data_IF_869362724352
#
_entry.id   IF_869362724352
#
_cell.length_a   1.000
_cell.length_b   1.000
_cell.length_c   1.000
_cell.angle_alpha   90.00
_cell.angle_beta   90.00
_cell.angle_gamma   90.00
#
_symmetry.space_group_name_H-M   'P 1'
#
loop_
_entity.id
_entity.type
_entity.pdbx_description
1 polymer ?
#
# COMPACT_ATOMS: atom_id res chain seq x y z
N UNK A 1 46.56 -15.07 6.36
CA UNK A 1 45.97 -14.25 6.58
C UNK A 1 44.93 -13.42 5.64
N UNK A 2 45.86 -12.95 4.63
CA UNK A 2 45.41 -11.64 3.22
C UNK A 2 44.28 -12.54 2.38
N UNK A 3 44.90 -14.12 2.26
CA UNK A 3 44.40 -15.06 1.49
C UNK A 3 42.72 -15.33 2.19
N UNK A 4 42.33 -15.55 3.58
CA UNK A 4 41.43 -15.50 3.76
C UNK A 4 41.19 -14.60 3.82
N UNK A 5 40.94 -13.65 4.42
CA UNK A 5 40.26 -12.24 3.82
C UNK A 5 39.77 -11.94 2.44
N UNK A 6 40.57 -12.10 1.75
CA UNK A 6 40.21 -11.83 -0.07
C UNK A 6 39.04 -13.09 -0.27
N UNK A 7 39.12 -14.47 0.05
CA UNK A 7 38.23 -15.15 -0.06
C UNK A 7 36.89 -15.11 0.54
N UNK A 8 36.61 -14.48 2.04
CA UNK A 8 35.93 -13.81 3.12
C UNK A 8 35.01 -12.74 2.18
N UNK A 9 36.06 -11.94 1.63
CA UNK A 9 35.01 -10.96 0.51
C UNK A 9 34.68 -10.96 -0.48
N UNK A 10 35.31 -11.86 -1.22
CA UNK A 10 34.39 -12.69 -2.19
C UNK A 10 33.52 -13.21 -2.19
N UNK A 11 33.58 -14.20 -1.39
CA UNK A 11 31.66 -15.21 -0.57
C UNK A 11 31.01 -14.08 -0.16
N UNK A 12 31.03 -12.63 0.34
CA UNK A 12 30.27 -11.89 0.46
C UNK A 12 29.77 -10.96 -0.35
N UNK A 13 30.82 -10.69 -1.42
CA UNK A 13 30.11 -10.02 -3.23
C UNK A 13 29.02 -11.39 -3.62
N UNK A 14 29.97 -12.63 -3.47
CA UNK A 14 28.57 -13.65 -4.09
C UNK A 14 27.34 -13.63 -3.42
N UNK A 15 27.32 -14.03 -1.96
CA UNK A 15 26.19 -13.90 -1.50
C UNK A 15 25.23 -12.21 -1.55
N UNK A 16 26.07 -10.96 -1.84
CA UNK A 16 25.07 -9.89 -1.93
C UNK A 16 24.97 -10.02 -3.61
N UNK A 17 25.66 -10.14 -4.46
CA UNK A 17 25.21 -10.29 -5.62
C UNK A 17 24.20 -11.12 -6.06
N UNK A 18 24.01 -12.81 -5.54
CA UNK A 18 22.63 -13.69 -5.40
C UNK A 18 21.88 -13.20 -4.57
N UNK A 19 21.91 -12.25 -3.02
CA UNK A 19 20.65 -11.41 -2.69
C UNK A 19 19.93 -10.42 -3.66
N UNK A 20 21.13 -9.42 -4.72
CA UNK A 20 20.23 -8.22 -5.52
C UNK A 20 19.64 -8.71 -6.51
N UNK A 21 19.97 -10.64 -6.84
CA UNK A 21 19.23 -10.64 -8.13
C UNK A 21 18.62 -11.53 -7.95
N UNK A 22 18.25 -12.27 -6.71
CA UNK A 22 16.91 -13.15 -6.23
C UNK A 22 15.99 -12.27 -6.73
N UNK A 23 15.17 -13.56 -7.16
CA UNK A 23 13.56 -12.52 -7.09
C UNK A 23 12.87 -12.36 -6.00
N UNK A 24 13.21 -12.35 -4.91
CA UNK A 24 12.57 -12.51 -3.74
C UNK A 24 12.72 -11.04 -3.11
N UNK A 25 13.04 -10.07 -4.25
CA UNK A 25 12.01 -8.37 -4.29
C UNK A 25 10.64 -9.50 -4.17
N UNK A 26 9.72 -8.82 -3.46
CA UNK A 26 7.97 -8.84 -3.53
C UNK A 26 8.05 -8.17 -4.57
N UNK A 27 8.07 -8.99 -5.93
CA UNK A 27 7.02 -9.32 -7.30
C UNK A 27 6.21 -8.86 -7.45
N UNK A 28 5.73 -8.97 -6.56
CA UNK A 28 4.14 -8.71 -5.93
C UNK A 28 3.75 -7.42 -4.97
N UNK A 29 4.80 -6.71 -5.09
CA UNK A 29 4.60 -5.40 -4.97
C UNK A 29 3.36 -4.81 -6.16
N UNK A 30 2.14 -5.18 -5.97
CA UNK A 30 0.97 -5.18 -6.52
C UNK A 30 0.95 -3.96 -6.84
N UNK A 31 0.43 -2.87 -7.31
CA UNK A 31 0.27 -1.75 -7.02
C UNK A 31 -1.20 -1.69 -6.96
N UNK A 32 -2.16 -1.25 -6.45
CA UNK A 32 -3.40 -1.02 -5.74
C UNK A 32 -4.72 -1.51 -6.88
N UNK A 33 -5.00 -2.66 -6.76
CA UNK A 33 -5.71 -3.44 -7.57
C UNK A 33 -7.12 -2.24 -8.37
N UNK A 34 -7.16 -1.70 -9.45
CA UNK A 34 -8.22 -1.39 -9.91
C UNK A 34 -9.65 -1.56 -9.90
N UNK A 35 -9.93 -1.61 -8.33
CA UNK A 35 -11.48 -1.80 -8.62
C UNK A 35 -12.32 -0.61 -9.11
N UNK A 36 -12.75 -1.31 -10.41
CA UNK A 36 -14.14 -0.88 -11.20
C UNK A 36 -15.44 -0.54 -10.35
N UNK A 37 -15.35 0.54 -10.01
CA UNK A 37 -16.86 0.82 -9.39
C UNK A 37 -17.52 1.70 -10.33
N UNK A 38 -18.82 0.66 -10.99
CA UNK A 38 -19.55 1.02 -11.80
C UNK A 38 -21.04 1.76 -11.05
N UNK A 39 -20.89 2.35 -9.92
CA UNK A 39 -22.16 3.10 -9.43
C UNK A 39 -22.93 2.42 -9.13
N UNK A 40 -24.48 2.46 -8.11
CA UNK A 40 -25.11 2.16 -7.56
C UNK A 40 -25.87 3.14 -8.25
N UNK A 41 -27.20 3.01 -8.92
CA UNK A 41 -28.32 3.69 -9.05
C UNK A 41 -29.07 4.00 -7.56
N UNK A 42 -28.93 5.26 -6.78
CA UNK A 42 -29.56 5.43 -5.91
C UNK A 42 -29.98 6.85 -5.47
N UNK A 43 -31.37 6.98 -4.81
CA UNK A 43 -32.08 8.22 -4.63
C UNK A 43 -31.03 9.15 -3.66
N UNK A 44 -30.40 8.60 -3.32
CA UNK A 44 -29.53 9.62 -1.84
C UNK A 44 -27.81 9.46 -2.31
N UNK A 45 -27.80 9.19 -2.89
CA UNK A 45 -26.04 9.23 -3.80
C UNK A 45 -25.23 7.86 -3.11
N UNK A 46 -24.21 7.52 -3.82
CA UNK A 46 -23.36 6.21 -2.98
C UNK A 46 -22.10 6.71 -1.61
N UNK A 47 -22.20 6.34 -0.91
CA UNK A 47 -21.36 6.36 -0.14
C UNK A 47 -19.86 5.57 -0.49
N UNK A 48 -18.74 6.11 -0.75
CA UNK A 48 -17.68 5.40 -0.75
C UNK A 48 -16.67 5.73 0.99
N UNK A 49 -15.99 4.76 1.12
CA UNK A 49 -15.43 4.30 2.41
C UNK A 49 -14.15 4.82 1.56
N UNK A 50 -13.18 5.61 2.01
CA UNK A 50 -11.56 6.05 1.66
C UNK A 50 -10.56 5.78 2.66
N UNK A 51 -10.03 4.48 2.95
CA UNK A 51 -8.85 4.44 4.14
C UNK A 51 -7.57 4.82 3.50
N UNK A 52 -6.84 5.68 4.32
CA UNK A 52 -5.55 5.75 3.52
C UNK A 52 -4.37 5.17 5.11
N UNK A 53 -3.70 4.23 4.48
CA UNK A 53 -2.33 3.71 5.48
C UNK A 53 -1.08 3.94 5.07
N UNK A 54 -0.22 4.45 6.14
CA UNK A 54 0.87 4.31 6.14
C UNK A 54 1.91 3.12 6.02
N UNK A 55 1.04 1.86 6.00
CA UNK A 55 1.62 0.54 5.07
C UNK A 55 2.60 0.31 3.99
N UNK A 56 3.75 -0.02 3.57
CA UNK A 56 3.99 -0.67 2.16
C UNK A 56 3.50 -1.65 2.23
N UNK A 57 3.81 -2.34 0.95
CA UNK A 57 3.26 -3.27 0.50
C UNK A 57 4.44 -4.53 0.46
N UNK A 58 3.63 -5.71 1.84
CA UNK A 58 4.84 -6.17 2.13
C UNK A 58 5.76 -6.03 3.27
N UNK A 59 4.51 -4.91 4.16
CA UNK A 59 4.93 -5.04 5.73
C UNK A 59 3.72 -5.70 6.37
N UNK A 60 3.81 -6.30 7.57
CA UNK A 60 2.92 -6.97 8.33
C UNK A 60 1.93 -5.80 8.71
N UNK A 61 0.28 -6.32 8.58
CA UNK A 61 -0.85 -5.61 8.75
C UNK A 61 -1.01 -5.25 10.13
N UNK A 62 0.09 -5.54 10.91
CA UNK A 62 -0.03 -5.51 12.66
C UNK A 62 0.85 -4.00 12.58
N UNK A 63 1.72 -3.45 11.95
CA UNK A 63 2.68 -2.32 12.16
C UNK A 63 1.88 -1.25 11.06
N UNK A 64 1.24 -1.49 10.23
CA UNK A 64 0.11 -0.78 9.25
C UNK A 64 -0.41 0.01 10.40
N UNK A 65 -0.42 1.60 10.00
CA UNK A 65 -1.76 1.83 10.37
C UNK A 65 -2.45 3.03 9.77
N UNK A 66 -4.02 3.31 9.98
CA UNK A 66 -4.99 4.19 9.07
C UNK A 66 -5.13 5.54 9.99
N UNK A 67 -4.50 6.33 8.95
CA UNK A 67 -4.10 7.53 9.21
C UNK A 67 -5.64 8.65 9.18
N UNK A 68 -5.97 8.20 7.96
CA UNK A 68 -7.06 8.97 7.16
C UNK A 68 -8.13 8.12 7.24
N UNK A 69 -9.65 8.27 7.32
CA UNK A 69 -10.80 8.44 7.12
C UNK A 69 -11.33 8.79 7.04
N UNK A 70 -12.30 8.97 5.32
CA UNK A 70 -12.77 9.90 4.95
C UNK A 70 -13.68 9.21 4.02
N UNK A 71 -14.89 9.78 3.98
CA UNK A 71 -16.10 9.49 3.24
C UNK A 71 -16.59 10.30 2.13
N UNK A 72 -16.51 9.27 1.02
CA UNK A 72 -17.47 10.29 -0.06
C UNK A 72 -18.65 10.00 -0.78
N UNK A 73 -19.64 11.26 -0.82
CA UNK A 73 -20.67 10.97 -1.08
C UNK A 73 -20.73 11.09 -2.40
N UNK A 74 -21.09 10.64 -3.70
CA UNK A 74 -21.12 10.63 -5.10
C UNK A 74 -22.62 10.62 -5.40
N UNK A 75 -23.11 11.41 -6.21
CA UNK A 75 -24.10 11.90 -6.38
C UNK A 75 -25.53 11.68 -5.34
N UNK A 76 -25.88 12.53 -4.38
CA UNK A 76 -26.99 12.63 -3.63
C UNK A 76 -27.88 13.45 -4.34
N UNK A 77 -29.24 13.82 -3.45
CA UNK A 77 -30.02 14.60 -4.40
C UNK A 77 -29.75 16.07 -4.64
N UNK A 78 -28.59 16.28 -4.38
CA UNK A 78 -28.46 17.80 -4.65
C UNK A 78 -27.55 17.97 -6.17
N UNK A 79 -27.34 16.29 -6.54
CA UNK A 79 -25.85 16.33 -7.68
C UNK A 79 -24.59 17.16 -7.27
N UNK A 80 -23.86 16.92 -6.24
CA UNK A 80 -23.20 17.81 -5.43
C UNK A 80 -22.05 16.27 -5.08
N UNK A 81 -20.95 16.69 -5.09
CA UNK A 81 -19.68 15.56 -4.27
C UNK A 81 -19.69 16.18 -2.92
N UNK A 82 -19.43 15.08 -2.36
CA UNK A 82 -19.13 16.13 -0.26
C UNK A 82 -18.34 14.63 -0.05
N UNK A 83 -17.16 15.47 0.54
CA UNK A 83 -16.35 14.53 1.29
C UNK A 83 -16.32 14.91 2.95
N UNK A 84 -16.65 14.04 3.58
CA UNK A 84 -16.70 14.24 5.02
C UNK A 84 -15.02 13.42 5.74
N UNK A 85 -14.45 14.00 6.50
CA UNK A 85 -12.98 13.51 7.02
C UNK A 85 -13.34 13.05 8.60
N UNK A 86 -12.83 11.93 8.92
CA UNK A 86 -13.14 11.96 10.21
C UNK A 86 -11.66 11.87 10.99
N UNK A 87 -11.18 12.29 12.05
CA UNK A 87 -9.57 12.57 12.64
C UNK A 87 -9.93 10.98 13.24
N UNK A 88 -8.76 10.59 13.18
CA UNK A 88 -8.29 9.25 13.64
C UNK A 88 -8.87 9.48 15.14
N UNK A 89 -8.37 10.22 15.89
CA UNK A 89 -8.13 9.95 17.55
C UNK A 89 -8.73 10.92 18.01
N UNK A 90 -10.77 10.86 17.76
CA UNK A 90 -11.55 11.54 18.45
C UNK A 90 -11.94 10.77 20.05
#
# INVERSE_FOLDING_TARGET
LITCVAAGMIFMFLRGFQSATSTNRPADAKAAQVEVFNGQDTKDGVNILIMGTDGRIGQNSAETRTDTIMVLNVSGSDKKIKLVSFMRDN
#
